data_IF_518738288287
#
_entry.id   IF_518738288287
#
_cell.length_a   1.000
_cell.length_b   1.000
_cell.length_c   1.000
_cell.angle_alpha   90.00
_cell.angle_beta   90.00
_cell.angle_gamma   90.00
#
_symmetry.space_group_name_H-M   'P 1'
#
loop_
_entity.id
_entity.type
_entity.pdbx_description
1 polymer ?
#
# COMPACT_ATOMS: atom_id res chain seq x y z
N UNK A 1 8.19 29.77 1.28
CA UNK A 1 7.05 29.15 1.17
C UNK A 1 7.24 27.77 2.26
N UNK A 2 6.71 27.61 3.53
CA UNK A 2 6.95 26.32 3.67
C UNK A 2 5.85 25.29 2.78
N UNK A 3 6.14 24.23 2.02
CA UNK A 3 5.28 23.47 0.94
C UNK A 3 3.78 23.03 2.75
N UNK A 4 2.63 22.82 1.85
CA UNK A 4 1.91 22.33 2.67
C UNK A 4 1.97 20.77 3.15
N UNK A 5 1.98 20.47 4.23
CA UNK A 5 1.92 19.03 4.84
C UNK A 5 1.42 18.03 4.09
N UNK A 6 1.78 17.34 3.15
CA UNK A 6 0.74 16.25 2.48
C UNK A 6 -0.53 15.51 3.25
N UNK A 7 -1.96 15.66 2.98
CA UNK A 7 -2.49 14.98 3.41
C UNK A 7 -2.68 13.67 2.60
N UNK A 8 -3.41 12.50 3.90
CA UNK A 8 -3.26 10.97 4.07
C UNK A 8 -4.64 11.06 2.82
N UNK A 9 -4.52 10.01 2.10
CA UNK A 9 -5.62 9.59 1.13
C UNK A 9 -6.58 9.33 1.79
N UNK A 10 -7.80 9.40 1.04
CA UNK A 10 -9.26 8.92 2.03
C UNK A 10 -8.99 7.09 2.36
N UNK A 11 -7.81 6.60 1.32
CA UNK A 11 -8.00 5.50 1.06
C UNK A 11 -7.12 4.88 2.65
N UNK A 12 -5.63 5.89 2.71
CA UNK A 12 -5.10 5.36 3.97
C UNK A 12 -5.53 5.80 5.05
N UNK A 13 -6.73 6.48 5.00
CA UNK A 13 -7.40 7.23 6.40
C UNK A 13 -8.73 6.30 6.34
N UNK A 14 -9.34 5.24 5.89
CA UNK A 14 -9.83 4.22 5.35
C UNK A 14 -9.38 2.80 6.17
N UNK A 15 -8.68 2.60 5.75
CA UNK A 15 -6.99 1.60 6.10
C UNK A 15 -6.82 1.94 7.57
N UNK A 16 -6.51 3.19 8.10
CA UNK A 16 -6.02 3.18 9.39
C UNK A 16 -7.18 3.00 10.54
N UNK A 17 -8.68 2.71 9.33
CA UNK A 17 -9.87 2.31 10.65
C UNK A 17 -9.13 1.18 11.50
N UNK A 18 -8.82 0.26 10.55
CA UNK A 18 -9.15 -1.24 10.71
C UNK A 18 -7.66 -1.39 11.21
N UNK A 19 -6.28 -1.14 10.73
CA UNK A 19 -4.90 -1.47 10.73
C UNK A 19 -4.05 -0.19 11.19
N UNK A 20 -3.33 -0.20 12.28
CA UNK A 20 -2.07 0.72 12.47
C UNK A 20 -1.34 1.20 11.56
N UNK A 21 -0.62 2.07 11.52
CA UNK A 21 0.26 1.99 10.42
C UNK A 21 1.41 1.47 10.52
N UNK A 22 1.67 0.64 11.49
CA UNK A 22 3.48 -0.33 12.07
C UNK A 22 2.38 -1.21 11.47
N UNK A 23 1.16 -1.88 11.57
CA UNK A 23 0.51 -3.16 10.65
C UNK A 23 0.83 -3.03 9.38
N UNK A 24 -0.12 -1.70 8.29
CA UNK A 24 0.27 -1.43 7.20
C UNK A 24 1.54 -1.79 6.18
N UNK A 25 2.55 -1.17 7.54
CA UNK A 25 3.96 -1.20 7.15
C UNK A 25 4.59 -2.64 7.57
N UNK A 26 4.41 -3.71 8.08
CA UNK A 26 4.20 -5.18 8.26
C UNK A 26 3.98 -5.92 7.01
N UNK A 27 2.73 -5.24 6.76
CA UNK A 27 2.20 -6.07 5.64
C UNK A 27 2.52 -5.84 4.20
N UNK A 28 3.19 -4.46 3.75
CA UNK A 28 3.72 -4.26 2.91
C UNK A 28 5.57 -5.04 2.58
N UNK A 29 5.84 -5.05 4.00
CA UNK A 29 7.42 -5.39 3.96
C UNK A 29 7.39 -7.41 3.68
N UNK A 30 6.07 -7.46 3.81
CA UNK A 30 6.13 -9.34 3.89
C UNK A 30 5.44 -9.41 2.58
N UNK A 31 4.50 -8.32 1.79
CA UNK A 31 4.16 -8.68 0.84
C UNK A 31 5.64 -8.39 -0.37
N UNK A 32 6.28 -7.78 0.05
CA UNK A 32 7.63 -7.51 -0.72
C UNK A 32 8.49 -8.90 -1.43
N UNK A 33 8.05 -9.99 -0.42
CA UNK A 33 8.61 -11.08 -1.25
C UNK A 33 8.00 -11.82 -2.34
N UNK A 34 7.13 -11.18 -2.93
CA UNK A 34 6.49 -11.53 -3.78
C UNK A 34 7.10 -10.18 -5.38
N UNK A 35 5.53 -10.53 -6.28
CA UNK A 35 6.54 -10.28 -7.61
C UNK A 35 6.10 -8.87 -8.12
N UNK A 36 4.84 -8.39 -6.87
CA UNK A 36 4.61 -7.06 -6.86
C UNK A 36 5.22 -6.08 -7.17
N UNK A 37 5.63 -5.23 -8.46
CA UNK A 37 6.58 -4.14 -8.44
C UNK A 37 6.09 -3.07 -7.65
N UNK A 38 4.66 -2.62 -7.53
CA UNK A 38 3.98 -1.34 -6.33
C UNK A 38 4.48 -1.43 -5.36
N UNK A 39 4.40 -3.10 -4.90
CA UNK A 39 4.89 -3.16 -3.37
C UNK A 39 6.33 -3.35 -3.32
N UNK A 40 7.35 -3.50 -4.11
CA UNK A 40 8.64 -3.22 -4.02
C UNK A 40 9.03 -1.52 -3.84
N UNK A 41 8.44 -1.08 -4.96
CA UNK A 41 8.52 0.49 -4.84
C UNK A 41 8.32 1.62 -3.78
N UNK A 42 7.06 0.96 -3.12
CA UNK A 42 6.59 1.27 -1.67
C UNK A 42 7.51 1.44 -0.84
N UNK A 43 7.93 -0.20 -0.26
CA UNK A 43 8.99 -0.57 0.92
C UNK A 43 10.28 0.42 0.23
N UNK A 44 10.88 0.22 -0.95
CA UNK A 44 12.40 1.14 -1.35
C UNK A 44 11.81 2.24 -0.49
N UNK A 45 10.89 2.90 -1.11
CA UNK A 45 10.72 4.49 -0.70
C UNK A 45 10.44 4.51 0.97
N UNK A 46 9.87 3.33 1.35
CA UNK A 46 9.70 3.58 3.10
C UNK A 46 10.97 3.22 3.61
N UNK A 47 12.08 2.37 2.83
CA UNK A 47 13.38 2.60 3.20
C UNK A 47 13.91 3.51 3.17
N UNK A 48 13.58 4.23 2.57
CA UNK A 48 14.34 5.94 2.17
C UNK A 48 14.01 7.04 2.73
N UNK A 49 13.07 6.43 3.97
CA UNK A 49 12.38 7.07 5.05
C UNK A 49 11.01 7.69 4.64
N UNK A 50 10.63 7.94 3.88
CA UNK A 50 9.52 8.53 3.22
C UNK A 50 8.33 7.86 3.80
N UNK A 51 6.92 8.40 4.38
CA UNK A 51 6.23 8.11 5.05
C UNK A 51 4.93 7.54 4.33
N UNK A 52 4.00 6.54 4.68
CA UNK A 52 3.03 6.06 4.36
C UNK A 52 1.57 7.36 3.92
N UNK A 53 2.22 8.13 4.44
CA UNK A 53 1.44 9.45 3.93
C UNK A 53 2.07 9.87 2.74
N UNK A 54 2.95 9.98 2.63
CA UNK A 54 3.59 10.64 1.63
C UNK A 54 3.27 9.97 0.47
N UNK A 55 3.58 8.71 0.47
CA UNK A 55 3.48 7.74 -0.75
C UNK A 55 2.07 7.70 -0.97
N UNK A 56 0.47 7.57 -0.61
CA UNK A 56 -0.81 7.07 -0.46
C UNK A 56 -1.13 8.66 -0.63
N UNK A 57 -0.32 9.77 -0.01
CA UNK A 57 -1.12 10.94 -0.24
C UNK A 57 -1.62 10.71 -1.90
N UNK A 58 -3.09 11.25 -2.38
CA UNK A 58 -3.00 11.72 -3.96
C UNK A 58 -2.12 12.57 -4.47
N UNK A 59 -0.88 12.20 -4.61
CA UNK A 59 -0.08 13.23 -5.04
C UNK A 59 -0.47 13.70 -6.39
N UNK A 60 -0.85 14.72 -6.53
CA UNK A 60 -1.05 15.36 -8.07
C UNK A 60 0.47 15.48 -8.71
N UNK A 61 1.11 14.62 -9.25
CA UNK A 61 2.71 14.71 -9.25
C UNK A 61 2.33 14.73 -10.95
N UNK A 62 2.09 15.70 -11.24
CA UNK A 62 2.90 16.21 -12.08
C UNK A 62 4.21 16.77 -12.24
N UNK A 63 5.45 16.24 -11.86
CA UNK A 63 6.00 16.71 -11.50
C UNK A 63 7.38 15.28 -11.61
N UNK A 64 7.77 15.14 -13.29
CA UNK A 64 9.00 14.06 -13.30
C UNK A 64 8.89 13.50 -14.04
N UNK A 65 9.85 12.76 -15.01
CA UNK A 65 9.67 11.35 -15.99
C UNK A 65 9.67 10.21 -15.95
N UNK A 66 8.74 9.80 -14.98
CA UNK A 66 8.68 8.68 -15.22
C UNK A 66 7.46 8.52 -15.41
N UNK A 67 7.40 7.73 -16.94
CA UNK A 67 6.67 7.26 -18.00
C UNK A 67 4.93 6.93 -17.47
N UNK A 68 4.43 6.85 -16.97
CA UNK A 68 3.15 6.56 -15.63
C UNK A 68 2.48 7.77 -14.98
N UNK A 69 2.68 8.52 -15.72
CA UNK A 69 1.82 9.42 -15.51
C UNK A 69 0.58 9.73 -14.93
N UNK A 70 -0.31 8.44 -15.04
CA UNK A 70 -1.79 8.64 -13.97
C UNK A 70 -1.59 7.20 -13.53
N UNK A 71 -0.72 6.66 -12.85
CA UNK A 71 -0.81 5.92 -11.95
C UNK A 71 -1.38 5.72 -10.06
N UNK A 72 -2.81 5.39 -10.08
CA UNK A 72 -3.37 5.64 -8.73
C UNK A 72 -3.05 4.42 -8.16
N UNK A 73 -2.43 5.28 -6.73
CA UNK A 73 -2.60 4.07 -5.75
C UNK A 73 -4.06 2.97 -5.02
N UNK A 74 -4.73 1.97 -5.23
CA UNK A 74 -5.13 1.23 -4.49
C UNK A 74 -4.58 0.79 -3.58
N UNK A 75 -5.38 1.00 -1.82
CA UNK A 75 -5.68 0.22 -1.03
C UNK A 75 -6.69 0.22 -0.29
N UNK A 76 -7.46 -0.82 -0.42
CA UNK A 76 -8.16 -1.31 0.60
C UNK A 76 -7.99 -2.20 1.78
N UNK A 77 -8.52 -2.20 2.80
CA UNK A 77 -8.62 -3.04 3.87
C UNK A 77 -10.19 -3.47 3.98
N UNK A 78 -10.40 -5.06 4.58
CA UNK A 78 -11.30 -5.07 4.92
C UNK A 78 -11.00 -6.42 6.37
N UNK A 79 -11.87 -6.36 7.20
CA UNK A 79 -11.68 -7.14 8.44
C UNK A 79 -12.38 -8.68 7.82
N UNK A 80 -11.87 -9.68 8.32
CA UNK A 80 -12.40 -11.07 8.25
C UNK A 80 -12.66 -11.39 9.66
N UNK A 81 -12.13 -11.02 10.63
CA UNK A 81 -11.99 -11.68 11.89
C UNK A 81 -10.97 -11.13 12.70
N UNK A 82 -11.01 -11.00 14.08
CA UNK A 82 -9.65 -10.22 14.66
C UNK A 82 -9.02 -9.70 14.57
N UNK A 83 -7.84 -11.00 13.83
CA UNK A 83 -6.53 -10.48 13.38
C UNK A 83 -6.10 -10.75 11.95
N UNK A 84 -7.46 -11.15 11.38
CA UNK A 84 -7.46 -11.48 9.62
C UNK A 84 -8.23 -10.81 9.24
N UNK A 85 -7.39 -10.02 8.16
CA UNK A 85 -8.15 -9.17 7.20
C UNK A 85 -7.27 -9.33 5.75
N UNK A 86 -8.59 -9.14 4.98
CA UNK A 86 -8.08 -8.95 3.57
C UNK A 86 -7.46 -7.55 2.60
N UNK A 87 -6.20 -7.33 2.32
CA UNK A 87 -5.62 -6.20 1.63
C UNK A 87 -6.12 -6.48 0.60
N UNK A 88 -6.13 -5.28 -0.22
CA UNK A 88 -5.63 -5.43 -1.61
C UNK A 88 -4.86 -3.81 -2.06
N UNK A 89 -4.11 -4.28 -2.47
CA UNK A 89 -2.72 -3.30 -2.68
C UNK A 89 -2.37 -2.94 -3.85
N UNK A 90 -2.56 -2.24 -4.98
CA UNK A 90 -1.30 -1.79 -5.84
C UNK A 90 -1.36 -0.65 -6.39
N UNK A 91 -1.04 -0.23 -7.81
CA UNK A 91 -1.33 1.05 -8.80
C UNK A 91 -2.03 0.83 -9.83
N UNK A 92 -2.96 1.13 -10.54
CA UNK A 92 -3.47 1.44 -11.40
C UNK A 92 -3.88 2.83 -12.19
N UNK A 93 -3.73 2.21 -13.68
CA UNK A 93 -3.97 3.62 -14.43
C UNK A 93 -4.40 2.96 -15.73
N UNK A 94 -4.52 3.82 -17.07
CA UNK A 94 -4.97 3.38 -17.86
C UNK A 94 -4.24 2.46 -18.39
N UNK A 95 -4.43 1.24 -19.39
CA UNK A 95 -3.48 0.38 -19.91
C UNK A 95 -2.48 0.02 -18.88
N UNK A 96 -1.84 0.02 -17.59
CA UNK A 96 -1.31 -0.35 -16.85
C UNK A 96 -2.01 -0.75 -15.36
N UNK A 97 -1.51 -1.64 -14.37
CA UNK A 97 -1.91 -1.83 -13.51
C UNK A 97 -0.69 -3.09 -12.90
N UNK A 98 -0.35 -3.12 -11.47
CA UNK A 98 0.53 -3.58 -10.63
C UNK A 98 -0.07 -3.58 -8.97
N UNK A 99 -0.56 -5.06 -8.89
CA UNK A 99 -0.84 -5.43 -7.46
C UNK A 99 -1.50 -6.77 -7.15
N UNK A 100 -2.10 -6.67 -5.83
CA UNK A 100 -2.51 -7.85 -5.61
C UNK A 100 -3.64 -8.24 -4.35
N UNK A 101 -4.55 -8.84 -4.39
CA UNK A 101 -5.25 -9.38 -2.62
C UNK A 101 -4.40 -10.47 -1.75
N UNK A 102 -4.33 -9.80 -0.54
CA UNK A 102 -3.48 -10.80 -0.05
C UNK A 102 -4.73 -11.01 1.41
N UNK A 103 -4.95 -12.31 1.86
CA UNK A 103 -5.40 -12.59 3.23
C UNK A 103 -4.07 -12.29 3.94
N UNK A 104 -4.30 -11.75 4.80
CA UNK A 104 -3.01 -11.45 6.09
C UNK A 104 -3.77 -11.96 7.56
N UNK A 105 -3.00 -12.29 8.80
CA UNK A 105 -3.10 -12.85 9.43
C UNK A 105 -2.08 -12.07 10.47
N UNK A 106 -2.47 -10.83 11.46
CA UNK A 106 -1.18 -10.58 12.19
C UNK A 106 -1.28 -10.94 13.70
N UNK A 107 0.09 -11.16 14.37
CA UNK A 107 0.06 -11.41 15.95
C UNK A 107 -0.32 -10.36 16.69
N UNK A 108 -0.42 -10.90 18.04
CA UNK A 108 -0.68 -9.96 18.89
C UNK A 108 0.17 -8.52 19.59
N UNK A 109 1.57 -8.44 18.51
CA UNK A 109 2.56 -7.64 18.43
C UNK A 109 2.37 -6.54 16.90
N UNK A 110 1.44 -6.96 16.14
CA UNK A 110 0.85 -6.52 14.86
C UNK A 110 1.88 -6.30 13.60
N UNK A 111 2.86 -7.64 13.54
CA UNK A 111 3.48 -8.44 12.91
C UNK A 111 2.78 -9.32 11.95
N UNK A 112 2.95 -9.30 10.69
CA UNK A 112 2.58 -10.52 9.74
C UNK A 112 2.92 -11.70 10.60
N UNK A 113 2.00 -12.00 10.79
CA UNK A 113 2.18 -14.21 11.29
C UNK A 113 1.87 -15.14 9.50
N UNK A 114 0.92 -14.49 8.96
CA UNK A 114 0.50 -15.47 7.46
C UNK A 114 0.35 -14.28 6.43
N UNK A 115 0.55 -15.03 5.51
CA UNK A 115 0.26 -13.66 4.87
C UNK A 115 -0.16 -15.10 3.10
N UNK A 116 -1.00 -15.21 2.80
CA UNK A 116 -1.62 -15.62 1.63
C UNK A 116 -1.78 -14.89 0.67
N UNK A 117 -1.05 -15.07 -0.52
CA UNK A 117 -1.78 -14.46 -2.07
C UNK A 117 -2.87 -14.95 -2.76
N UNK A 118 -3.81 -14.18 -2.87
CA UNK A 118 -5.39 -14.74 -3.06
C UNK A 118 -5.06 -14.28 -4.90
N UNK A 119 -4.39 -13.10 -5.21
CA UNK A 119 -5.05 -12.80 -6.49
C UNK A 119 -3.42 -11.49 -6.98
N UNK A 120 -2.83 -11.74 -8.54
CA UNK A 120 -2.26 -10.79 -8.16
C UNK A 120 -2.34 -10.51 -9.78
N UNK A 121 -2.68 -9.03 -9.87
CA UNK A 121 -2.83 -8.40 -11.23
C UNK A 121 -1.38 -7.39 -12.52
N UNK A 122 -1.18 -7.84 -13.48
CA UNK A 122 -0.60 -7.32 -14.19
C UNK A 122 -1.13 -7.09 -15.55
N UNK A 123 -1.57 -5.59 -15.87
CA UNK A 123 -2.22 -5.06 -16.61
C UNK A 123 -1.37 -4.19 -17.61
#
# INVERSE_FOLDING_TARGET
MPLPKPKASRQLKAAKRHLSEAQLVAFLRAANEGDTTSVRLIVRDLDEGRTLKELLSPVELAVGPTVLGILTVELKVKPLGPDTYEILFGHHGPGYGDGGTWKVVYDGNGQVKELIGETSWIH
#
